data_IF_800805522840
#
_entry.id   IF_800805522840
#
_cell.length_a   1.000
_cell.length_b   1.000
_cell.length_c   1.000
_cell.angle_alpha   90.00
_cell.angle_beta   90.00
_cell.angle_gamma   90.00
#
_symmetry.space_group_name_H-M   'P 1'
#
loop_
_entity.id
_entity.type
_entity.pdbx_description
1 polymer ?
#
# COMPACT_ATOMS: atom_id res chain seq x y z
N UNK A 1 -73.85 -4.78 52.12
CA UNK A 1 -73.22 -3.96 52.82
C UNK A 1 -71.56 -4.33 52.47
N UNK A 2 -71.19 -2.73 51.64
CA UNK A 2 -70.17 -3.07 50.95
C UNK A 2 -68.50 -3.43 52.23
N UNK A 3 -67.63 -3.22 51.32
CA UNK A 3 -66.95 -2.70 50.54
C UNK A 3 -66.17 -3.31 49.35
N UNK A 4 -66.36 -2.75 48.11
CA UNK A 4 -65.11 -2.88 46.87
C UNK A 4 -63.78 -2.54 47.56
N UNK A 5 -62.76 -3.40 47.01
CA UNK A 5 -61.25 -3.18 47.04
C UNK A 5 -60.69 -3.13 45.19
N UNK A 6 -60.23 -2.03 45.11
CA UNK A 6 -59.66 -1.69 43.64
C UNK A 6 -58.41 -2.03 43.66
N UNK A 7 -58.06 -2.71 43.41
CA UNK A 7 -56.76 -3.27 42.42
C UNK A 7 -56.21 -2.49 41.70
N UNK A 8 -55.45 -1.72 41.87
CA UNK A 8 -54.43 -0.52 40.92
C UNK A 8 -53.63 -1.44 40.98
N UNK A 9 -53.63 -1.57 39.27
CA UNK A 9 -52.45 -2.32 38.64
C UNK A 9 -51.20 -1.23 37.83
N UNK A 10 -49.93 -1.15 39.15
CA UNK A 10 -49.17 -0.39 38.68
C UNK A 10 -47.63 -1.46 37.29
N UNK A 11 -48.17 -0.42 36.31
CA UNK A 11 -47.53 -0.95 35.17
C UNK A 11 -45.68 -0.31 35.04
N UNK A 12 -45.21 -1.30 35.86
CA UNK A 12 -43.20 -1.04 35.91
C UNK A 12 -43.15 -1.09 34.55
N UNK A 13 -42.88 0.01 33.40
CA UNK A 13 -42.61 -0.05 32.43
C UNK A 13 -40.95 -0.33 32.52
N UNK A 14 -40.27 -1.58 32.14
CA UNK A 14 -38.89 -1.32 32.21
C UNK A 14 -38.36 -0.68 30.89
N UNK A 15 -37.97 0.22 30.40
CA UNK A 15 -37.23 0.47 29.55
C UNK A 15 -35.65 -0.09 29.89
N UNK A 16 -35.79 -1.60 28.93
CA UNK A 16 -33.88 -2.15 28.92
C UNK A 16 -33.26 -1.49 27.33
N UNK A 17 -32.62 -0.12 27.91
CA UNK A 17 -31.62 0.48 26.87
C UNK A 17 -31.13 -0.29 26.60
N UNK A 18 -31.17 -0.14 25.15
CA UNK A 18 -30.02 -1.12 24.54
C UNK A 18 -28.92 -0.27 24.25
N UNK A 19 -28.09 -0.21 25.38
CA UNK A 19 -26.66 0.12 25.34
C UNK A 19 -25.45 -0.83 24.28
N UNK A 20 -25.81 -0.12 23.09
CA UNK A 20 -25.00 -1.31 22.03
C UNK A 20 -23.41 -0.59 22.15
N UNK A 21 -22.25 -1.01 22.49
CA UNK A 21 -21.17 -0.25 22.79
C UNK A 21 -20.99 0.31 21.05
N UNK A 22 -20.68 1.15 20.61
CA UNK A 22 -20.39 1.79 19.43
C UNK A 22 -18.76 1.80 19.71
N UNK A 23 -18.37 0.67 19.32
CA UNK A 23 -16.87 0.05 19.06
C UNK A 23 -16.83 1.25 17.82
N UNK A 24 -16.21 2.70 18.07
CA UNK A 24 -15.33 3.27 17.06
C UNK A 24 -14.65 2.60 16.44
N UNK A 25 -14.32 1.57 15.48
CA UNK A 25 -13.33 1.27 14.72
C UNK A 25 -12.27 2.36 14.39
N UNK A 26 -11.06 2.45 15.01
CA UNK A 26 -10.11 3.64 14.78
C UNK A 26 -9.23 2.69 14.40
N UNK A 27 -9.48 1.94 13.30
CA UNK A 27 -9.03 1.32 12.74
C UNK A 27 -7.54 2.07 11.91
N UNK A 28 -6.96 3.30 12.56
CA UNK A 28 -5.60 3.73 12.06
C UNK A 28 -4.34 2.97 12.46
N UNK A 29 -4.47 2.03 11.88
CA UNK A 29 -2.77 1.67 12.31
C UNK A 29 -1.99 2.42 12.41
N UNK A 30 -1.67 3.12 13.99
CA UNK A 30 -0.30 3.94 13.55
C UNK A 30 0.46 2.30 13.50
N UNK A 31 0.92 2.82 12.41
CA UNK A 31 1.94 2.08 11.92
C UNK A 31 3.63 2.13 13.21
N UNK A 32 3.95 0.62 13.46
CA UNK A 32 5.29 0.83 14.34
C UNK A 32 6.40 1.02 13.87
N UNK A 33 6.92 1.98 14.91
CA UNK A 33 8.55 2.92 14.24
C UNK A 33 9.21 1.48 14.33
N UNK A 34 9.98 1.47 12.83
CA UNK A 34 11.08 0.67 13.09
C UNK A 34 12.53 1.11 12.41
N UNK A 35 13.47 0.35 12.47
CA UNK A 35 14.76 0.40 12.07
C UNK A 35 14.92 0.22 10.21
N UNK A 36 14.01 -0.37 9.58
CA UNK A 36 14.29 -0.85 8.00
C UNK A 36 13.29 -1.90 8.06
N UNK A 37 13.30 -2.29 6.35
CA UNK A 37 11.93 -2.78 6.04
C UNK A 37 13.07 -3.16 4.52
N UNK A 38 12.04 -4.27 4.15
CA UNK A 38 11.73 -4.97 2.81
C UNK A 38 10.59 -4.32 2.49
N UNK A 39 9.81 -4.03 1.09
CA UNK A 39 9.23 -3.76 0.71
C UNK A 39 8.83 -4.11 -0.32
N UNK A 40 7.70 -4.72 -0.90
CA UNK A 40 7.15 -4.96 -2.42
C UNK A 40 6.05 -3.84 -3.00
N UNK A 41 6.32 -3.52 -4.04
CA UNK A 41 5.35 -2.77 -4.70
C UNK A 41 5.20 -3.02 -5.54
N UNK A 42 3.94 -3.58 -6.40
CA UNK A 42 3.34 -3.91 -7.53
C UNK A 42 3.83 -2.70 -8.49
N UNK A 43 3.94 -2.87 -10.12
CA UNK A 43 3.99 -2.17 -10.87
C UNK A 43 3.47 -3.21 -12.03
N UNK A 44 2.67 -1.95 -12.99
CA UNK A 44 2.24 -2.30 -14.25
C UNK A 44 2.80 -1.52 -15.29
N UNK A 45 3.31 -2.20 -16.27
CA UNK A 45 3.77 -1.97 -17.49
C UNK A 45 2.50 -1.64 -18.36
N UNK A 46 2.23 -2.31 -18.29
CA UNK A 46 0.84 -2.22 -19.22
C UNK A 46 -0.76 -2.94 -18.15
N UNK A 47 -1.41 -2.70 -18.91
CA UNK A 47 -2.85 -3.46 -18.32
C UNK A 47 -3.76 -4.03 -19.56
N UNK A 48 -4.35 -5.17 -19.52
CA UNK A 48 -4.89 -6.32 -19.92
C UNK A 48 -6.72 -5.18 -19.65
N UNK A 49 -7.58 -5.27 -20.80
CA UNK A 49 -8.95 -4.72 -20.99
C UNK A 49 -9.79 -5.17 -22.07
N UNK A 50 -11.21 -5.23 -21.48
CA UNK A 50 -11.79 -5.63 -22.93
C UNK A 50 -12.31 -7.03 -23.17
N UNK A 51 -12.73 -7.07 -24.30
CA UNK A 51 -12.80 -8.84 -24.21
C UNK A 51 -11.84 -9.50 -25.20
N UNK A 52 -11.64 -10.64 -25.21
CA UNK A 52 -10.87 -11.61 -25.48
C UNK A 52 -11.44 -12.01 -27.34
N UNK A 53 -10.89 -11.67 -28.27
CA UNK A 53 -11.45 -11.58 -29.71
C UNK A 53 -10.73 -12.60 -30.21
N UNK A 54 -11.79 -13.22 -31.42
CA UNK A 54 -11.96 -14.29 -31.89
C UNK A 54 -10.29 -14.85 -31.95
N UNK A 55 -9.39 -14.11 -32.58
CA UNK A 55 -7.66 -14.83 -32.22
C UNK A 55 -7.05 -14.73 -30.92
N UNK A 56 -8.26 -15.19 -29.74
CA UNK A 56 -7.70 -15.05 -28.32
C UNK A 56 -6.86 -13.65 -28.08
N UNK A 57 -6.61 -12.53 -28.73
CA UNK A 57 -6.28 -11.49 -28.29
C UNK A 57 -6.86 -10.90 -27.75
N UNK A 58 -6.08 -9.85 -26.51
CA UNK A 58 -7.13 -9.06 -25.52
C UNK A 58 -6.26 -7.51 -25.83
N UNK A 59 -7.03 -6.89 -25.52
CA UNK A 59 -6.64 -5.43 -25.77
C UNK A 59 -5.75 -5.19 -24.51
N UNK A 60 -4.67 -3.82 -24.90
CA UNK A 60 -4.38 -3.78 -23.51
C UNK A 60 -3.28 -2.01 -23.90
N UNK A 61 -3.02 -1.50 -22.92
CA UNK A 61 -2.95 -0.06 -22.89
C UNK A 61 -1.79 -0.07 -22.05
N UNK A 62 -0.42 0.21 -22.39
CA UNK A 62 0.74 0.98 -22.01
C UNK A 62 0.40 1.74 -20.92
N UNK A 63 1.69 1.60 -19.65
CA UNK A 63 1.44 2.29 -18.79
C UNK A 63 2.61 3.19 -18.16
N UNK A 64 2.95 4.34 -18.36
CA UNK A 64 4.39 4.91 -17.50
C UNK A 64 4.08 4.50 -15.89
N UNK A 65 5.11 4.65 -14.85
CA UNK A 65 4.97 4.38 -14.06
C UNK A 65 5.60 5.41 -12.94
N UNK A 66 5.30 6.37 -12.03
CA UNK A 66 6.66 7.22 -11.12
C UNK A 66 6.16 7.01 -9.72
N UNK A 67 7.17 6.00 -9.54
CA UNK A 67 7.60 5.79 -7.91
C UNK A 67 8.07 6.43 -7.05
N UNK A 68 7.61 6.62 -5.86
CA UNK A 68 7.61 7.86 -4.95
C UNK A 68 8.09 7.02 -3.98
N UNK A 69 9.26 7.08 -3.10
CA UNK A 69 9.44 6.79 -2.30
C UNK A 69 9.63 7.97 -0.90
N UNK A 70 8.60 8.07 0.06
CA UNK A 70 8.84 9.30 0.70
C UNK A 70 8.84 9.17 1.87
N UNK A 71 9.93 9.81 2.76
CA UNK A 71 10.36 9.71 4.48
C UNK A 71 9.10 10.55 4.91
N UNK A 72 8.15 9.77 5.88
CA UNK A 72 7.17 10.35 6.40
C UNK A 72 7.75 10.49 7.78
N UNK A 73 9.23 10.68 7.97
CA UNK A 73 9.53 11.30 9.79
C UNK A 73 9.93 12.62 9.65
N UNK A 74 9.08 13.78 10.26
CA UNK A 74 9.43 14.77 10.43
C UNK A 74 10.95 14.93 10.94
N UNK A 75 11.67 14.30 11.65
CA UNK A 75 12.40 14.94 11.94
C UNK A 75 13.87 14.20 11.78
N UNK A 76 13.29 12.59 11.42
CA UNK A 76 14.73 11.56 10.89
C UNK A 76 14.84 11.78 9.87
N UNK A 77 16.21 11.32 9.42
CA UNK A 77 16.63 10.67 7.83
C UNK A 77 16.69 9.65 8.01
N UNK A 78 16.19 8.84 6.48
CA UNK A 78 15.90 7.08 6.35
C UNK A 78 17.45 6.98 5.41
N UNK A 79 17.70 5.79 5.13
CA UNK A 79 18.52 5.72 3.71
C UNK A 79 17.68 4.62 2.95
N UNK A 80 17.69 4.62 1.82
CA UNK A 80 16.98 3.82 0.60
C UNK A 80 18.04 3.05 0.45
N UNK A 81 18.72 1.61 0.70
CA UNK A 81 19.29 0.80 0.48
C UNK A 81 19.55 -0.19 -1.20
N UNK A 82 17.96 -0.38 -1.39
CA UNK A 82 18.33 -0.75 -3.08
C UNK A 82 16.98 -0.80 -3.66
N UNK A 83 16.41 -0.28 -5.05
CA UNK A 83 15.17 -0.69 -5.38
C UNK A 83 15.34 -1.93 -6.72
N UNK A 84 14.98 -2.57 -6.32
CA UNK A 84 15.35 -3.57 -7.66
C UNK A 84 14.00 -4.00 -8.18
N UNK A 85 13.91 -3.98 -9.60
CA UNK A 85 12.95 -4.06 -10.45
C UNK A 85 12.97 -5.21 -11.20
N UNK A 86 11.71 -6.01 -10.95
CA UNK A 86 11.58 -7.32 -11.61
C UNK A 86 10.43 -7.48 -12.74
N UNK A 87 10.25 -8.85 -13.60
CA UNK A 87 9.23 -8.54 -14.44
C UNK A 87 8.67 -9.82 -13.55
N UNK A 88 7.14 -9.78 -14.21
CA UNK A 88 6.23 -10.73 -14.22
C UNK A 88 6.57 -12.35 -13.68
N UNK A 89 7.54 -12.61 -14.65
CA UNK A 89 8.08 -13.87 -13.78
C UNK A 89 9.06 -14.20 -13.05
N UNK A 90 8.96 -13.27 -11.99
CA UNK A 90 10.10 -12.74 -10.88
C UNK A 90 11.68 -12.79 -11.20
N UNK A 91 11.83 -12.55 -12.64
CA UNK A 91 13.06 -12.16 -13.25
C UNK A 91 13.55 -10.58 -12.79
N UNK A 92 14.80 -10.50 -12.23
CA UNK A 92 15.57 -9.36 -11.84
C UNK A 92 15.72 -8.67 -13.24
N UNK A 93 15.09 -7.61 -13.83
CA UNK A 93 15.66 -6.85 -14.47
C UNK A 93 16.37 -5.68 -14.45
N UNK A 94 16.57 -5.01 -13.39
CA UNK A 94 18.03 -4.41 -12.82
C UNK A 94 17.63 -3.77 -11.27
N UNK A 95 18.81 -3.22 -10.91
CA UNK A 95 18.69 -2.21 -10.19
C UNK A 95 18.47 -0.66 -10.21
N UNK A 96 17.75 0.13 -9.68
CA UNK A 96 17.55 1.23 -10.16
C UNK A 96 18.04 2.16 -9.33
N UNK A 97 18.91 1.94 -8.04
CA UNK A 97 19.67 2.90 -7.41
C UNK A 97 21.44 2.53 -7.73
N UNK A 98 21.89 3.41 -8.38
CA UNK A 98 23.59 3.17 -8.02
C UNK A 98 24.52 2.82 -7.11
N UNK A 99 23.66 3.99 -5.95
CA UNK A 99 23.97 3.76 -4.88
C UNK A 99 23.05 3.82 -3.46
N UNK A 100 23.02 3.57 -2.07
CA UNK A 100 22.34 4.40 -1.33
C UNK A 100 21.82 5.57 -1.71
N UNK A 101 20.55 6.05 -1.20
CA UNK A 101 20.21 7.55 -1.33
C UNK A 101 19.72 7.65 0.30
N UNK A 102 20.56 9.14 0.79
CA UNK A 102 19.86 9.41 1.85
C UNK A 102 19.03 10.11 1.75
N UNK A 103 17.88 10.24 2.58
CA UNK A 103 16.51 11.26 2.51
C UNK A 103 16.53 11.67 3.59
N UNK A 104 16.38 13.11 3.47
CA UNK A 104 16.06 13.87 4.86
C UNK A 104 14.55 13.50 4.96
N UNK A 105 14.65 14.45 6.41
CA UNK A 105 12.96 14.43 6.61
C UNK A 105 12.15 14.51 5.94
N UNK A 106 10.61 14.40 5.51
CA UNK A 106 10.05 14.82 4.64
C UNK A 106 10.44 14.81 3.37
N UNK A 107 12.05 14.25 3.19
CA UNK A 107 12.35 13.95 1.58
C UNK A 107 11.60 13.06 1.14
N UNK A 108 11.81 13.35 -0.57
CA UNK A 108 11.19 12.07 -1.25
C UNK A 108 12.27 11.69 -2.44
N UNK A 109 11.81 10.30 -2.93
CA UNK A 109 13.10 10.19 -4.05
C UNK A 109 12.17 9.61 -5.33
N UNK A 110 12.24 9.69 -6.58
CA UNK A 110 11.47 9.04 -6.82
C UNK A 110 12.38 8.37 -8.53
N UNK A 111 11.51 7.31 -8.56
CA UNK A 111 11.90 6.08 -9.69
C UNK A 111 10.99 6.47 -11.43
N UNK A 112 10.95 6.72 -12.35
CA UNK A 112 10.46 6.87 -13.27
C UNK A 112 10.57 5.12 -13.96
N UNK A 113 9.55 4.47 -14.69
CA UNK A 113 9.36 3.28 -15.59
C UNK A 113 8.61 4.09 -16.79
N UNK A 114 8.77 4.51 -17.64
CA UNK A 114 8.81 4.70 -19.36
C UNK A 114 7.52 3.81 -19.88
N UNK A 115 6.51 5.10 -20.72
CA UNK A 115 5.53 4.09 -21.00
C UNK A 115 5.64 3.21 -22.00
N UNK A 116 7.23 3.47 -22.88
CA UNK A 116 7.12 2.09 -23.62
C UNK A 116 7.87 1.09 -23.18
N UNK A 117 8.18 0.95 -21.70
CA UNK A 117 9.36 0.84 -21.05
C UNK A 117 8.36 -1.11 -20.62
N UNK A 118 8.19 -2.03 -21.62
CA UNK A 118 7.20 -3.43 -21.57
C UNK A 118 8.11 -4.49 -20.86
N UNK A 119 9.03 -3.90 -20.59
CA UNK A 119 10.44 -5.18 -20.03
C UNK A 119 9.28 -5.99 -18.72
N UNK A 120 9.12 -5.10 -17.66
CA UNK A 120 8.16 -5.26 -16.52
C UNK A 120 6.94 -6.41 -17.11
N UNK A 121 6.26 -6.01 -17.78
CA UNK A 121 4.91 -6.85 -17.87
C UNK A 121 3.82 -6.55 -16.89
N UNK A 122 2.34 -6.61 -17.53
CA UNK A 122 1.57 -6.84 -15.99
C UNK A 122 1.49 -6.73 -14.90
N UNK A 123 2.56 -7.60 -14.27
CA UNK A 123 2.89 -8.36 -13.12
C UNK A 123 4.17 -7.60 -12.22
N UNK A 124 4.65 -7.04 -13.04
CA UNK A 124 5.87 -6.01 -12.17
C UNK A 124 5.95 -6.58 -11.32
N UNK A 125 7.20 -5.60 -10.68
CA UNK A 125 7.19 -5.03 -8.97
C UNK A 125 8.74 -4.52 -8.89
N UNK A 126 8.70 -3.64 -7.81
CA UNK A 126 9.80 -3.30 -6.92
C UNK A 126 10.07 -4.19 -5.68
N UNK A 127 11.58 -4.61 -5.54
CA UNK A 127 11.44 -4.99 -4.20
C UNK A 127 12.68 -3.67 -3.43
N UNK A 128 12.26 -2.86 -2.66
CA UNK A 128 12.83 -1.83 -1.72
C UNK A 128 13.34 -2.09 -0.58
N UNK A 129 14.33 -2.13 -0.23
CA UNK A 129 15.12 -1.97 0.73
C UNK A 129 15.48 -0.37 1.55
N UNK A 130 15.14 -0.55 3.28
CA UNK A 130 15.51 0.84 3.45
C UNK A 130 16.06 0.69 4.98
N UNK A 131 16.79 1.66 5.24
CA UNK A 131 17.11 1.83 6.93
C UNK A 131 16.58 2.90 7.57
N UNK A 132 17.19 2.77 8.54
CA UNK A 132 17.17 3.92 9.46
C UNK A 132 18.52 3.72 10.93
N UNK A 133 19.29 4.80 11.32
CA UNK A 133 20.04 4.63 12.38
C UNK A 133 19.07 4.67 13.48
N UNK A 134 18.13 4.61 13.79
CA UNK A 134 16.58 4.29 15.48
C UNK A 134 15.46 4.62 14.38
N UNK A 135 14.65 3.63 15.47
CA UNK A 135 12.80 3.64 14.77
C UNK A 135 12.53 4.98 14.47
N UNK A 136 11.54 4.80 13.35
CA UNK A 136 11.18 6.18 12.26
C UNK A 136 9.79 5.93 12.15
N UNK A 137 9.13 6.64 11.41
CA UNK A 137 7.57 6.05 10.67
C UNK A 137 8.29 5.24 9.73
N UNK A 138 7.65 4.06 9.36
CA UNK A 138 7.88 3.65 7.79
C UNK A 138 7.70 4.31 6.71
N UNK A 139 8.20 4.43 5.75
CA UNK A 139 8.17 5.18 4.33
C UNK A 139 6.66 5.01 3.88
N UNK A 140 6.27 6.13 3.05
CA UNK A 140 4.91 5.69 2.25
C UNK A 140 5.67 5.76 0.55
N UNK A 141 5.59 4.26 0.22
CA UNK A 141 6.33 3.86 -0.69
C UNK A 141 4.97 3.53 -1.68
N UNK A 142 4.62 4.40 -3.19
CA UNK A 142 3.99 4.41 -3.79
C UNK A 142 4.09 4.66 -5.07
N UNK A 143 3.28 3.96 -6.41
CA UNK A 143 3.50 4.35 -7.60
C UNK A 143 2.35 4.85 -8.46
N UNK A 144 2.42 5.78 -8.93
CA UNK A 144 1.27 6.47 -9.88
C UNK A 144 1.62 5.96 -11.33
N UNK A 145 0.64 5.37 -11.57
CA UNK A 145 0.22 4.86 -13.02
C UNK A 145 -0.46 5.73 -14.11
N UNK A 146 0.35 5.61 -15.47
CA UNK A 146 -0.87 6.77 -16.13
C UNK A 146 -0.48 6.46 -17.47
N UNK A 147 -1.42 6.96 -18.28
CA UNK A 147 -1.43 6.76 -19.94
C UNK A 147 -2.40 7.95 -20.12
N UNK A 148 -1.95 9.10 -20.91
CA UNK A 148 -2.70 10.02 -21.36
C UNK A 148 -2.81 10.36 -22.94
N UNK A 149 -2.20 9.38 -23.03
CA UNK A 149 -2.75 9.60 -24.98
C UNK A 149 -4.04 9.07 -25.27
N UNK A 150 -3.89 9.25 -26.49
CA UNK A 150 -5.92 9.48 -27.07
C UNK A 150 -6.73 9.68 -26.80
N UNK A 151 -6.39 11.26 -25.85
CA UNK A 151 -8.27 11.75 -25.52
C UNK A 151 -8.72 10.72 -24.49
N UNK A 152 -7.99 9.58 -24.24
CA UNK A 152 -8.69 9.36 -22.59
C UNK A 152 -7.16 8.66 -21.83
N UNK A 153 -7.86 8.88 -20.41
CA UNK A 153 -6.54 8.75 -19.75
C UNK A 153 -7.20 7.79 -19.10
N UNK A 154 -6.10 6.86 -18.42
CA UNK A 154 -6.10 5.92 -17.18
C UNK A 154 -4.99 6.66 -16.10
N UNK A 155 -5.43 6.38 -15.03
CA UNK A 155 -4.24 6.73 -13.92
C UNK A 155 -5.02 6.16 -12.96
N UNK A 156 -4.18 5.09 -11.88
CA UNK A 156 -4.30 4.72 -11.00
C UNK A 156 -3.15 4.67 -10.18
N UNK A 157 -3.09 4.32 -8.82
CA UNK A 157 -2.05 3.88 -7.47
C UNK A 157 -1.91 2.50 -7.11
N UNK A 158 -0.85 2.38 -6.67
CA UNK A 158 -0.67 1.32 -6.32
C UNK A 158 0.26 1.49 -4.84
N UNK A 159 0.24 0.88 -3.88
CA UNK A 159 1.48 0.65 -2.51
C UNK A 159 1.75 -0.28 -2.09
N UNK A 160 2.87 0.03 -1.54
CA UNK A 160 3.68 -1.22 -0.72
C UNK A 160 3.58 -1.56 0.24
N UNK A 161 3.85 -3.03 0.08
CA UNK A 161 3.72 -3.59 1.62
C UNK A 161 5.10 -4.45 2.14
N UNK A 162 4.79 -4.28 3.35
CA UNK A 162 6.34 -5.02 4.17
C UNK A 162 6.29 -6.62 3.48
N UNK A 163 7.14 -6.71 3.04
CA UNK A 163 7.59 -8.04 3.22
C UNK A 163 8.43 -8.70 4.00
N UNK A 164 8.38 -10.77 4.47
CA UNK A 164 10.03 -10.93 5.27
C UNK A 164 11.01 -11.22 4.58
N UNK A 165 12.34 -10.52 4.88
CA UNK A 165 13.34 -11.15 4.28
C UNK A 165 13.72 -11.72 5.09
N UNK A 166 14.44 -12.90 4.18
CA UNK A 166 14.60 -14.35 4.86
C UNK A 166 16.29 -13.86 5.26
N UNK A 167 16.51 -13.26 4.28
CA UNK A 167 18.25 -12.72 5.20
C UNK A 167 18.31 -11.70 6.29
N UNK A 168 17.20 -11.11 6.67
CA UNK A 168 17.10 -10.10 7.66
C UNK A 168 16.27 -10.60 8.84
N UNK A 169 16.12 -12.19 8.94
CA UNK A 169 15.44 -12.46 9.92
C UNK A 169 16.58 -13.01 11.24
N UNK A 170 16.34 -12.15 12.53
CA UNK A 170 17.51 -12.54 13.46
C UNK A 170 16.92 -14.15 13.84
N UNK A 171 18.68 -14.87 13.75
CA UNK A 171 18.85 -16.33 14.05
C UNK A 171 17.59 -16.69 15.02
N UNK A 172 16.72 -17.66 15.29
CA UNK A 172 15.98 -18.05 16.13
C UNK A 172 17.17 -18.87 16.95
N UNK A 173 16.89 -18.59 18.09
CA UNK A 173 17.75 -18.51 19.58
C UNK A 173 17.21 -19.83 20.08
#
# INVERSE_FOLDING_TARGET
MNPSCSARFCLLSIIFGLFWPLTAANAQDARLLTSGQTLYLPIYSHMLYGNIGKSGKVSQVMLSALVSIRNTDPRRPMRILSARYYDTSGKLIGERLPAPVVLPPLGTHELFVELNDASGGSGANFIIKWDADSPINPPLVESLHANMDGGKAVVFMTQSVPVADPAGAPARQ
#
